data_IF_028508792711
#
_entry.id   IF_028508792711
#
_cell.length_a   1.000
_cell.length_b   1.000
_cell.length_c   1.000
_cell.angle_alpha   90.00
_cell.angle_beta   90.00
_cell.angle_gamma   90.00
#
_symmetry.space_group_name_H-M   'P 1'
#
loop_
_entity.id
_entity.type
_entity.pdbx_description
1 polymer ?
#
# COMPACT_ATOMS: atom_id res chain seq x y z
N UNK A 1 45.14 -62.88 37.55
CA UNK A 1 44.51 -62.30 38.48
C UNK A 1 43.91 -61.16 37.89
N UNK A 2 41.97 -61.61 38.11
CA UNK A 2 41.18 -60.73 37.31
C UNK A 2 40.77 -59.33 38.23
N UNK A 3 40.51 -58.75 37.43
CA UNK A 3 40.03 -57.25 38.02
C UNK A 3 38.74 -57.00 36.81
N UNK A 4 37.42 -57.50 37.43
CA UNK A 4 36.12 -57.30 36.69
C UNK A 4 35.92 -54.80 36.77
N UNK A 5 35.94 -54.48 35.79
CA UNK A 5 36.06 -53.09 36.16
C UNK A 5 34.39 -52.68 35.59
N UNK A 6 33.67 -52.47 36.44
CA UNK A 6 31.89 -52.15 36.06
C UNK A 6 32.03 -51.01 35.69
N UNK A 7 31.71 -50.59 34.40
CA UNK A 7 31.26 -49.33 34.26
C UNK A 7 29.78 -48.61 34.60
N UNK A 8 29.64 -47.66 35.53
CA UNK A 8 28.24 -46.72 35.94
C UNK A 8 28.43 -45.73 34.88
N UNK A 9 26.99 -46.35 34.13
CA UNK A 9 26.89 -45.00 33.07
C UNK A 9 25.94 -44.34 33.40
N UNK A 10 26.08 -42.81 33.98
CA UNK A 10 25.55 -42.14 34.53
C UNK A 10 25.10 -41.52 33.63
N UNK A 11 23.69 -40.77 32.89
CA UNK A 11 23.22 -40.33 32.47
C UNK A 11 23.07 -38.77 32.90
N UNK A 12 23.67 -37.91 32.61
CA UNK A 12 23.42 -36.10 33.01
C UNK A 12 22.20 -36.23 31.85
N UNK A 13 20.92 -35.75 32.87
CA UNK A 13 19.85 -35.11 31.54
C UNK A 13 19.58 -33.76 32.10
N UNK A 14 20.58 -33.39 31.23
CA UNK A 14 20.41 -31.54 31.03
C UNK A 14 19.16 -30.86 30.46
N UNK A 15 18.68 -30.63 31.15
CA UNK A 15 16.99 -29.98 31.45
C UNK A 15 16.97 -28.62 30.57
N UNK A 16 17.44 -27.84 29.85
CA UNK A 16 17.75 -27.06 29.14
C UNK A 16 16.50 -26.23 28.81
N UNK A 17 16.42 -24.98 30.31
CA UNK A 17 15.61 -24.33 30.14
C UNK A 17 15.60 -23.70 29.59
N UNK A 18 15.08 -23.39 28.19
CA UNK A 18 14.91 -22.36 27.44
C UNK A 18 13.63 -21.18 27.99
N UNK A 19 14.60 -20.20 28.29
CA UNK A 19 14.03 -19.03 28.79
C UNK A 19 13.05 -18.28 27.44
N UNK A 20 11.65 -18.63 27.20
CA UNK A 20 11.35 -18.50 26.14
C UNK A 20 11.27 -16.30 26.19
N UNK A 21 12.10 -16.05 26.11
CA UNK A 21 12.15 -14.32 25.24
C UNK A 21 10.76 -13.98 25.20
N UNK A 22 10.22 -13.48 25.75
CA UNK A 22 9.21 -12.58 25.39
C UNK A 22 9.13 -11.61 24.59
N UNK A 23 8.96 -11.87 23.23
CA UNK A 23 8.96 -11.39 22.58
C UNK A 23 8.66 -9.67 22.32
N UNK A 24 9.19 -8.42 22.99
CA UNK A 24 8.90 -7.11 22.91
C UNK A 24 7.75 -7.00 22.02
N UNK A 25 6.19 -6.62 22.37
CA UNK A 25 5.30 -5.58 21.90
C UNK A 25 5.73 -4.53 20.67
N UNK A 26 5.34 -4.99 19.68
CA UNK A 26 5.84 -4.21 18.39
C UNK A 26 5.25 -3.20 18.79
N UNK A 27 5.92 -1.75 18.90
CA UNK A 27 5.83 -0.43 19.15
C UNK A 27 4.57 -0.14 18.25
N UNK A 28 3.05 0.59 18.19
CA UNK A 28 2.12 0.58 18.13
C UNK A 28 2.69 1.78 16.62
N UNK A 29 2.08 1.70 15.25
CA UNK A 29 2.59 2.49 14.63
C UNK A 29 2.25 3.80 14.43
N UNK A 30 2.66 4.90 14.20
CA UNK A 30 2.53 6.26 13.99
C UNK A 30 1.78 6.56 13.26
N UNK A 31 0.96 7.32 13.87
CA UNK A 31 -0.80 7.48 13.42
C UNK A 31 -0.81 8.91 13.26
N UNK A 32 -1.12 8.96 11.76
CA UNK A 32 -1.27 10.52 11.11
C UNK A 32 -2.44 10.59 10.97
N UNK A 33 -2.99 12.03 11.56
CA UNK A 33 -3.98 13.01 11.26
C UNK A 33 -4.31 13.52 9.44
N UNK A 34 -5.17 12.82 9.06
CA UNK A 34 -5.54 12.65 7.59
C UNK A 34 -7.10 13.29 7.55
N UNK A 35 -6.75 14.57 7.02
CA UNK A 35 -8.39 14.86 6.16
C UNK A 35 -8.59 15.23 5.06
N UNK A 36 -9.47 15.66 3.87
CA UNK A 36 -9.63 16.11 2.69
C UNK A 36 -9.59 17.59 2.77
N UNK A 37 -8.50 18.05 2.43
CA UNK A 37 -8.41 19.13 2.44
C UNK A 37 -9.25 19.90 1.33
N UNK A 38 -10.28 21.01 0.93
CA UNK A 38 -10.78 21.33 0.25
C UNK A 38 -10.94 23.08 0.37
N UNK A 39 -10.99 23.71 -0.48
CA UNK A 39 -10.92 24.96 -0.38
C UNK A 39 -11.99 25.59 -0.11
N UNK A 40 -12.38 27.17 0.23
CA UNK A 40 -13.69 27.44 0.01
C UNK A 40 -14.25 27.83 -0.87
N UNK A 41 -15.45 27.44 -1.51
CA UNK A 41 -15.81 27.87 -2.76
C UNK A 41 -17.10 28.57 -3.27
N UNK A 42 -16.86 29.68 -2.35
CA UNK A 42 -16.92 31.00 -2.51
C UNK A 42 -16.54 32.06 -2.12
N UNK A 43 -16.16 33.18 -3.56
CA UNK A 43 -16.72 32.94 -4.63
C UNK A 43 -16.47 31.97 -5.40
N UNK A 44 -16.66 31.37 -6.26
CA UNK A 44 -16.79 30.15 -7.01
C UNK A 44 -14.94 30.49 -7.79
N UNK A 45 -14.55 28.40 -7.20
CA UNK A 45 -13.48 28.47 -7.84
C UNK A 45 -13.30 28.64 -9.40
N UNK A 46 -11.93 29.67 -9.93
CA UNK A 46 -12.02 30.09 -11.12
C UNK A 46 -10.46 29.32 -11.38
N UNK A 47 -9.74 29.30 -12.12
CA UNK A 47 -8.29 29.06 -12.86
C UNK A 47 -7.35 30.48 -12.06
N UNK A 48 -8.08 31.70 -12.05
CA UNK A 48 -7.10 32.82 -11.19
C UNK A 48 -6.99 32.74 -9.70
N UNK A 49 -8.42 32.08 -9.55
CA UNK A 49 -7.74 32.17 -8.11
C UNK A 49 -8.03 30.77 -7.06
N UNK A 50 -7.20 29.72 -8.26
CA UNK A 50 -7.64 28.30 -7.33
C UNK A 50 -6.70 28.33 -6.79
N UNK A 51 -5.44 28.78 -7.22
CA UNK A 51 -3.96 27.88 -6.67
C UNK A 51 -4.23 28.14 -5.02
N UNK A 52 -4.48 29.84 -4.70
CA UNK A 52 -4.48 30.68 -3.87
C UNK A 52 -5.03 29.64 -3.10
N UNK A 53 -6.46 29.52 -3.48
CA UNK A 53 -7.36 29.35 -2.20
C UNK A 53 -7.21 27.83 -2.09
N UNK A 54 -6.54 27.08 -2.52
CA UNK A 54 -5.75 25.70 -2.24
C UNK A 54 -4.44 25.97 -1.36
N UNK A 55 -4.06 27.05 -1.37
CA UNK A 55 -2.59 27.21 -1.01
C UNK A 55 -3.43 27.64 0.80
N UNK A 56 -4.15 28.54 0.83
CA UNK A 56 -4.81 28.78 2.24
C UNK A 56 -5.59 27.58 2.48
N UNK A 57 -6.16 26.76 2.34
CA UNK A 57 -6.92 26.04 2.80
C UNK A 57 -5.77 24.92 3.10
N UNK A 58 -4.56 24.31 2.73
CA UNK A 58 -3.53 23.53 3.02
C UNK A 58 -2.37 23.96 4.29
N UNK A 59 -2.25 25.57 3.89
CA UNK A 59 -2.02 26.04 5.43
C UNK A 59 -2.61 25.97 6.63
N UNK A 60 -3.86 25.91 6.30
CA UNK A 60 -4.70 25.40 7.77
C UNK A 60 -4.76 24.72 8.05
N UNK A 61 -4.86 23.48 7.43
CA UNK A 61 -4.78 21.89 7.92
C UNK A 61 -3.34 22.13 8.42
N UNK A 62 -2.28 22.65 7.90
CA UNK A 62 -0.92 22.11 8.19
C UNK A 62 -1.17 22.63 10.17
N UNK A 63 -1.16 24.32 10.06
CA UNK A 63 -1.54 24.69 10.94
C UNK A 63 -2.11 24.28 11.94
N UNK A 64 -3.04 23.35 12.06
CA UNK A 64 -3.60 22.70 12.72
C UNK A 64 -3.23 21.33 13.21
N UNK A 65 -2.14 20.78 12.43
CA UNK A 65 -1.29 19.51 12.80
C UNK A 65 -1.78 18.80 12.04
N UNK A 66 -2.52 18.92 10.96
CA UNK A 66 -2.33 17.93 9.90
C UNK A 66 -1.53 17.54 9.04
N UNK A 67 -1.09 16.27 9.15
CA UNK A 67 0.22 15.46 8.81
C UNK A 67 -0.29 14.63 7.07
N UNK A 68 -1.70 14.12 7.17
CA UNK A 68 -1.89 13.66 5.76
C UNK A 68 -2.99 14.14 5.17
N UNK A 69 -3.22 13.98 3.81
CA UNK A 69 -4.27 14.83 3.28
C UNK A 69 -4.68 13.66 2.28
N UNK A 70 -6.28 13.66 2.21
CA UNK A 70 -7.20 12.44 1.13
C UNK A 70 -7.59 13.11 -0.03
N UNK A 71 -7.07 12.79 -1.39
CA UNK A 71 -7.40 13.04 -2.20
C UNK A 71 -7.76 11.86 -2.96
N UNK A 72 -9.59 12.65 -3.59
CA UNK A 72 -10.27 11.37 -4.11
C UNK A 72 -10.40 11.68 -5.84
N UNK A 73 -10.36 10.62 -5.95
CA UNK A 73 -10.67 10.72 -8.28
C UNK A 73 -11.33 10.28 -8.91
N UNK A 74 -12.41 10.74 -9.64
CA UNK A 74 -13.47 9.26 -10.42
C UNK A 74 -12.76 8.16 -11.30
N UNK A 75 -12.78 7.47 -10.92
CA UNK A 75 -11.93 6.57 -12.12
C UNK A 75 -12.72 6.97 -13.35
N UNK A 76 -14.03 7.39 -13.70
CA UNK A 76 -13.62 7.81 -15.14
C UNK A 76 -13.42 9.09 -15.25
N UNK A 77 -12.77 10.26 -14.57
CA UNK A 77 -11.71 11.52 -14.89
C UNK A 77 -10.45 10.19 -15.42
N UNK A 78 -10.00 9.73 -14.48
CA UNK A 78 -8.65 9.17 -14.92
C UNK A 78 -8.49 8.41 -15.85
N UNK A 79 -9.46 7.60 -16.14
CA UNK A 79 -9.57 6.66 -17.57
C UNK A 79 -11.07 7.08 -18.21
N UNK A 80 -10.80 8.35 -18.82
CA UNK A 80 -12.47 8.95 -19.34
C UNK A 80 -12.53 8.28 -21.17
N UNK A 81 -11.98 7.25 -21.44
CA UNK A 81 -12.16 6.05 -22.65
C UNK A 81 -11.58 5.03 -22.34
N UNK A 82 -11.42 3.81 -23.11
CA UNK A 82 -10.92 2.58 -22.57
C UNK A 82 -9.41 2.65 -22.88
N UNK A 83 -9.00 2.58 -22.08
CA UNK A 83 -7.13 2.36 -21.95
C UNK A 83 -6.92 3.99 -22.19
N UNK A 84 -7.25 4.71 -22.28
CA UNK A 84 -6.72 6.28 -22.43
C UNK A 84 -6.84 7.31 -21.37
N UNK A 85 -5.80 7.27 -20.80
CA UNK A 85 -5.48 7.81 -19.23
C UNK A 85 -5.14 9.12 -19.32
N UNK A 86 -5.69 10.26 -18.17
CA UNK A 86 -5.09 11.37 -18.06
C UNK A 86 -5.02 11.69 -16.68
N UNK A 87 -3.68 11.74 -16.76
CA UNK A 87 -2.74 11.21 -15.46
C UNK A 87 -2.09 12.44 -14.72
N UNK A 88 -1.73 13.52 -16.13
CA UNK A 88 -0.73 14.69 -15.50
C UNK A 88 -1.23 15.63 -14.96
N UNK A 89 -2.27 16.18 -14.69
CA UNK A 89 -3.27 16.97 -13.92
C UNK A 89 -3.10 15.85 -12.52
N UNK A 90 -2.84 15.12 -12.32
CA UNK A 90 -3.25 14.36 -10.77
C UNK A 90 -1.89 14.13 -10.73
N UNK A 91 -0.68 13.68 -11.18
CA UNK A 91 0.71 14.01 -10.92
C UNK A 91 1.07 15.52 -10.52
N UNK A 92 0.82 16.66 -11.21
CA UNK A 92 1.17 18.06 -11.14
C UNK A 92 0.76 18.20 -9.82
N UNK A 93 -0.62 18.32 -8.98
CA UNK A 93 -1.47 18.31 -8.17
C UNK A 93 -0.95 17.36 -6.91
N UNK A 94 -0.66 16.33 -6.88
CA UNK A 94 0.25 15.34 -5.89
C UNK A 94 1.82 16.22 -6.07
N UNK A 95 2.89 16.59 -6.83
CA UNK A 95 4.02 17.06 -7.16
C UNK A 95 4.30 18.15 -5.91
N UNK A 96 2.97 19.17 -6.32
CA UNK A 96 2.66 20.17 -5.70
C UNK A 96 2.49 20.15 -4.12
N UNK A 97 1.61 19.62 -3.73
CA UNK A 97 1.51 19.14 -2.28
C UNK A 97 2.66 18.91 -1.17
N UNK A 98 3.19 17.59 -1.89
CA UNK A 98 4.45 17.32 -1.19
C UNK A 98 5.56 18.10 -1.07
N UNK A 99 5.65 18.42 -2.54
CA UNK A 99 6.87 19.52 -2.01
C UNK A 99 6.41 20.69 -1.13
N UNK A 100 5.03 20.85 -0.90
CA UNK A 100 5.05 22.31 -0.17
C UNK A 100 4.88 22.17 1.10
N UNK A 101 3.77 20.74 1.61
CA UNK A 101 3.59 20.80 2.78
C UNK A 101 3.95 19.46 3.49
N UNK A 102 4.76 18.65 3.01
CA UNK A 102 5.12 17.47 3.26
C UNK A 102 4.30 16.82 3.77
N UNK A 103 2.86 16.64 3.23
CA UNK A 103 1.90 15.79 3.77
C UNK A 103 1.72 14.24 3.14
N UNK A 104 1.74 13.31 4.03
CA UNK A 104 1.17 12.12 3.30
C UNK A 104 0.07 12.15 2.67
N UNK A 105 0.04 11.94 1.19
CA UNK A 105 -0.60 11.95 0.32
C UNK A 105 -1.35 10.48 0.40
N UNK A 106 -2.59 10.48 0.73
CA UNK A 106 -3.80 9.11 0.58
C UNK A 106 -4.58 9.41 -0.87
N UNK A 107 -4.31 8.54 -1.62
CA UNK A 107 -5.00 8.70 -2.63
C UNK A 107 -6.17 7.15 -2.80
N UNK A 108 -7.45 8.22 -3.15
CA UNK A 108 -8.90 7.19 -3.47
C UNK A 108 -9.25 7.13 -4.39
N UNK A 109 -9.55 6.06 -5.42
CA UNK A 109 -10.46 5.93 -6.31
C UNK A 109 -11.55 5.82 -6.21
N UNK A 110 -12.41 6.65 -6.75
CA UNK A 110 -14.04 6.30 -6.82
C UNK A 110 -14.54 5.76 -7.97
N UNK A 111 -15.15 4.40 -7.30
CA UNK A 111 -15.62 3.77 -8.93
C UNK A 111 -16.92 3.84 -8.26
N UNK A 112 -17.64 4.17 -7.25
CA UNK A 112 -18.96 5.06 -6.66
C UNK A 112 -19.03 6.16 -6.34
N UNK A 113 -19.90 6.88 -6.14
CA UNK A 113 -20.14 8.46 -5.87
C UNK A 113 -21.50 8.23 -5.22
N UNK A 114 -21.91 8.30 -4.23
CA UNK A 114 -23.48 7.58 -3.42
C UNK A 114 -24.55 7.00 -4.17
N UNK A 115 -24.46 7.18 -5.11
CA UNK A 115 -25.74 6.69 -6.10
C UNK A 115 -25.20 5.92 -7.25
N UNK A 116 -23.96 7.12 -8.26
CA UNK A 116 -23.73 7.00 -9.51
C UNK A 116 -22.36 6.28 -9.07
N UNK A 117 -22.17 5.49 -10.34
CA UNK A 117 -21.47 4.17 -10.66
C UNK A 117 -20.19 5.28 -11.73
N UNK A 118 -19.02 5.38 -11.14
CA UNK A 118 -18.31 6.28 -11.43
C UNK A 118 -17.15 5.65 -12.38
N UNK A 119 -17.66 4.25 -13.33
CA UNK A 119 -16.08 3.85 -14.21
C UNK A 119 -16.45 4.50 -15.62
N UNK A 120 -15.43 4.49 -16.32
CA UNK A 120 -15.57 4.60 -17.91
C UNK A 120 -16.87 4.30 -18.11
N UNK A 121 -17.14 4.86 -19.50
CA UNK A 121 -18.72 4.84 -20.17
C UNK A 121 -18.92 3.55 -20.58
N UNK A 122 -17.67 2.30 -20.98
CA UNK A 122 -18.07 1.45 -21.71
C UNK A 122 -18.06 0.41 -20.68
N UNK A 123 -17.47 0.57 -19.50
CA UNK A 123 -17.96 -0.46 -18.06
C UNK A 123 -19.80 0.06 -17.26
N UNK A 124 -20.10 1.08 -17.38
CA UNK A 124 -20.98 1.69 -17.14
C UNK A 124 -22.31 0.43 -16.15
N UNK A 125 -22.54 -0.71 -17.16
CA UNK A 125 -23.65 -1.50 -17.47
C UNK A 125 -22.77 -2.97 -17.33
N UNK A 126 -21.24 -3.32 -17.19
CA UNK A 126 -20.61 -4.09 -16.76
C UNK A 126 -20.84 -4.16 -14.82
N UNK A 127 -21.04 -5.84 -14.53
CA UNK A 127 -20.80 -6.06 -12.72
C UNK A 127 -19.23 -5.86 -12.30
N UNK A 128 -19.23 -5.13 -11.25
CA UNK A 128 -18.09 -4.48 -10.14
C UNK A 128 -16.97 -6.21 -10.12
N UNK A 129 -17.22 -7.30 -10.15
CA UNK A 129 -17.00 -8.33 -10.12
C UNK A 129 -16.53 -9.16 -11.30
N UNK A 130 -16.86 -8.82 -12.59
CA UNK A 130 -16.72 -9.59 -13.57
C UNK A 130 -15.06 -9.44 -14.20
N UNK A 131 -14.43 -9.97 -14.56
CA UNK A 131 -13.20 -10.43 -14.86
C UNK A 131 -12.72 -8.92 -15.83
N UNK A 132 -13.46 -8.19 -16.84
CA UNK A 132 -13.47 -7.39 -17.32
C UNK A 132 -13.38 -6.19 -16.76
N UNK A 133 -14.09 -5.80 -15.57
CA UNK A 133 -14.17 -4.84 -14.78
C UNK A 133 -12.89 -4.56 -14.18
N UNK A 134 -11.98 -6.10 -13.32
CA UNK A 134 -11.20 -6.13 -12.48
C UNK A 134 -9.53 -6.18 -13.11
N UNK A 135 -9.66 -6.74 -14.62
CA UNK A 135 -8.85 -6.55 -15.46
C UNK A 135 -8.78 -4.85 -15.75
N UNK A 136 -9.94 -4.31 -16.09
CA UNK A 136 -9.43 -2.46 -16.66
C UNK A 136 -8.98 -1.93 -15.39
N UNK A 137 -9.29 -2.49 -13.98
CA UNK A 137 -8.93 -1.47 -12.45
C UNK A 137 -7.25 -1.81 -12.31
N UNK A 138 -7.38 -3.18 -12.60
CA UNK A 138 -5.96 -2.77 -12.71
C UNK A 138 -4.91 -2.48 -13.53
N UNK A 139 -5.15 -2.34 -14.65
CA UNK A 139 -4.80 -1.49 -15.90
C UNK A 139 -4.62 -0.09 -15.65
N UNK A 140 -5.80 0.41 -14.56
CA UNK A 140 -5.71 1.53 -14.43
C UNK A 140 -5.01 1.85 -13.14
N UNK A 141 -4.35 1.02 -12.02
CA UNK A 141 -3.53 1.18 -11.67
C UNK A 141 -2.22 1.05 -11.61
N UNK A 142 -1.98 0.07 -12.78
CA UNK A 142 -0.91 -0.10 -13.35
C UNK A 142 -0.39 0.93 -13.76
N UNK A 143 -1.14 1.51 -14.42
CA UNK A 143 -0.92 3.32 -14.94
C UNK A 143 -0.90 4.64 -14.13
N UNK A 144 -1.29 4.35 -13.25
CA UNK A 144 -1.15 5.64 -11.82
C UNK A 144 -0.08 5.03 -11.24
N UNK A 145 0.50 4.20 -10.72
CA UNK A 145 1.77 3.67 -10.31
C UNK A 145 2.85 4.54 -10.38
N UNK A 146 3.07 4.60 -11.82
CA UNK A 146 4.31 5.80 -12.12
C UNK A 146 4.41 7.33 -11.33
N UNK A 147 3.03 7.70 -11.06
CA UNK A 147 2.51 8.90 -10.54
C UNK A 147 2.47 9.10 -9.49
N UNK A 148 2.24 8.20 -9.22
CA UNK A 148 2.31 8.14 -7.52
C UNK A 148 3.41 8.22 -6.62
N UNK A 149 3.86 8.82 -5.99
CA UNK A 149 5.33 9.72 -6.15
C UNK A 149 5.82 8.23 -5.53
N UNK A 150 7.49 8.55 -5.56
CA UNK A 150 8.47 8.39 -5.65
C UNK A 150 8.97 8.53 -4.13
N UNK A 151 8.60 9.60 -3.64
CA UNK A 151 8.99 9.74 -2.14
C UNK A 151 7.82 10.17 -1.07
N UNK A 152 6.90 9.52 -1.31
CA UNK A 152 6.16 8.61 -0.42
C UNK A 152 6.78 6.96 0.35
N UNK A 153 6.94 7.73 1.35
CA UNK A 153 7.46 6.00 2.24
C UNK A 153 6.13 5.51 2.57
N UNK A 154 5.82 4.66 1.24
CA UNK A 154 4.99 3.56 1.42
C UNK A 154 5.58 2.50 2.48
N UNK A 155 4.88 2.77 4.05
CA UNK A 155 5.54 1.90 4.97
C UNK A 155 4.59 0.83 4.80
N UNK A 156 4.60 -0.14 3.68
CA UNK A 156 4.37 -1.39 3.10
C UNK A 156 5.70 -2.08 2.35
N UNK A 157 7.44 -1.80 3.05
CA UNK A 157 7.61 -2.52 1.76
C UNK A 157 8.35 -3.52 3.37
N UNK A 158 7.39 -4.51 3.34
CA UNK A 158 7.51 -5.81 4.52
C UNK A 158 8.76 -6.54 3.83
N UNK A 159 9.51 -7.18 4.29
CA UNK A 159 11.27 -7.64 4.08
C UNK A 159 11.31 -8.48 3.08
N UNK A 160 10.84 -8.40 1.75
CA UNK A 160 11.30 -9.60 0.71
C UNK A 160 12.70 -9.82 0.55
N UNK A 161 13.50 -9.76 1.76
CA UNK A 161 15.19 -9.80 2.21
C UNK A 161 14.97 -10.50 3.06
N UNK A 162 14.58 -11.75 3.82
CA UNK A 162 14.66 -13.02 4.14
C UNK A 162 14.34 -14.08 3.08
N UNK A 163 14.84 -13.99 1.76
CA UNK A 163 14.24 -15.39 1.20
C UNK A 163 15.39 -15.74 0.24
N UNK A 164 16.64 -15.26 0.26
CA UNK A 164 17.70 -15.76 -0.48
C UNK A 164 18.84 -16.22 0.54
N UNK A 165 18.52 -17.31 1.12
CA UNK A 165 19.31 -18.25 1.71
C UNK A 165 19.32 -19.31 2.57
N UNK A 166 18.41 -20.45 2.09
CA UNK A 166 18.64 -21.23 2.68
C UNK A 166 18.57 -22.13 1.21
N UNK A 167 19.12 -22.97 0.56
CA UNK A 167 18.99 -24.07 -0.51
C UNK A 167 20.37 -24.41 -0.13
N UNK A 168 20.65 -25.60 1.05
CA UNK A 168 21.54 -26.53 1.44
C UNK A 168 20.48 -27.65 1.46
N UNK A 169 21.07 -28.72 0.42
CA UNK A 169 20.72 -30.12 1.01
C UNK A 169 19.46 -30.99 1.17
N UNK A 170 18.69 -31.45 0.08
CA UNK A 170 17.81 -32.27 -0.09
C UNK A 170 18.35 -33.44 -1.99
N UNK A 171 18.88 -34.46 -1.77
CA UNK A 171 19.60 -34.97 -2.62
C UNK A 171 18.39 -36.09 -2.00
N UNK A 172 18.52 -36.52 -3.69
CA UNK A 172 17.16 -37.54 -4.21
C UNK A 172 16.13 -37.65 -3.50
N UNK A 173 14.96 -37.98 -4.32
CA UNK A 173 14.69 -39.61 -4.88
C UNK A 173 13.43 -39.42 -5.97
N UNK A 174 13.76 -40.14 -6.80
CA UNK A 174 12.86 -40.03 -7.86
C UNK A 174 11.26 -40.62 -7.56
N UNK A 175 10.79 -40.66 -8.65
CA UNK A 175 9.59 -42.10 -9.26
C UNK A 175 8.06 -41.27 -9.58
N UNK A 176 7.47 -41.31 -10.64
CA UNK A 176 6.55 -42.00 -11.69
C UNK A 176 5.02 -41.36 -10.75
N UNK A 177 4.43 -40.69 -11.07
CA UNK A 177 3.10 -41.38 -12.00
C UNK A 177 2.17 -40.61 -12.89
N UNK A 178 1.83 -41.05 -14.13
CA UNK A 178 0.88 -40.64 -15.10
C UNK A 178 -0.51 -40.59 -14.73
N UNK A 179 -0.83 -39.63 -15.86
CA UNK A 179 -1.67 -39.28 -16.45
C UNK A 179 -3.88 -40.31 -15.44
N UNK A 180 -4.26 -39.20 -15.34
CA UNK A 180 -5.81 -39.95 -15.33
C UNK A 180 -6.54 -38.55 -15.78
#
# INVERSE_FOLDING_TARGET
MHKWMLFLVIACLSVSNKSIAQDATPAAPERVLAISTVPILVPPLTSDNAIERYTIAMKKADDAGVKGNLITKRWSELEPSAGQYTLDDFSGDLNYRTATYYSIELVGIQVLNTTAKETPSDLMKVAFDSPQMIDRFQKLWDALLPHLNKNGNYSGREKRSSMKGSRKGIKHVDTLFTSG
#
